data_IF_030245123313
#
_entry.id   IF_030245123313
#
_cell.length_a   1.000
_cell.length_b   1.000
_cell.length_c   1.000
_cell.angle_alpha   90.00
_cell.angle_beta   90.00
_cell.angle_gamma   90.00
#
_symmetry.space_group_name_H-M   'P 1'
#
loop_
_entity.id
_entity.type
_entity.pdbx_description
1 polymer ?
#
# COMPACT_ATOMS: atom_id res chain seq x y z
N UNK A 1 13.74 -6.03 -5.80
CA UNK A 1 12.78 -6.73 -6.23
C UNK A 1 11.47 -6.53 -7.00
N UNK A 2 11.61 -4.88 -7.64
CA UNK A 2 10.57 -5.26 -8.61
C UNK A 2 11.31 -4.69 -9.94
N UNK A 3 11.50 -5.32 -10.65
CA UNK A 3 12.30 -4.54 -11.89
C UNK A 3 10.88 -4.28 -13.00
N UNK A 4 11.01 -2.85 -13.81
CA UNK A 4 10.21 -2.26 -14.52
C UNK A 4 11.42 -2.01 -15.62
N UNK A 5 11.05 -2.58 -16.98
CA UNK A 5 12.24 -2.41 -18.01
C UNK A 5 11.08 -2.06 -19.95
N UNK A 6 11.61 -0.57 -19.89
CA UNK A 6 10.78 -0.16 -21.04
C UNK A 6 9.55 -0.20 -21.22
N UNK A 7 9.04 0.23 -19.97
CA UNK A 7 7.32 0.45 -19.67
C UNK A 7 6.63 1.52 -20.19
N UNK A 8 5.61 1.04 -21.15
CA UNK A 8 4.74 2.07 -22.30
C UNK A 8 3.58 1.73 -21.77
N UNK A 9 2.71 3.34 -21.33
CA UNK A 9 1.44 3.10 -21.00
C UNK A 9 1.13 4.79 -21.41
N UNK A 10 -0.18 4.64 -22.20
CA UNK A 10 -0.99 5.36 -22.86
C UNK A 10 -2.88 5.32 -22.60
N UNK A 11 -3.44 6.05 -22.69
CA UNK A 11 -4.58 6.18 -22.44
C UNK A 11 -5.23 7.39 -23.35
N UNK A 12 -5.64 6.56 -24.57
CA UNK A 12 -5.83 7.33 -25.91
C UNK A 12 -4.60 7.81 -26.25
N UNK A 13 -4.77 9.05 -26.87
CA UNK A 13 -3.78 9.91 -27.19
C UNK A 13 -2.57 10.33 -26.24
N UNK A 14 -3.02 10.41 -24.85
CA UNK A 14 -2.08 10.75 -23.88
C UNK A 14 -1.02 9.77 -23.37
N UNK A 15 0.16 9.88 -23.64
CA UNK A 15 1.01 8.55 -23.01
C UNK A 15 1.51 9.23 -22.02
N UNK A 16 1.69 8.57 -21.33
CA UNK A 16 1.83 8.57 -19.40
C UNK A 16 3.67 8.44 -19.31
N UNK A 17 3.78 7.24 -19.64
CA UNK A 17 4.96 6.38 -19.59
C UNK A 17 5.70 5.90 -21.08
N UNK A 18 6.92 6.22 -21.51
CA UNK A 18 7.92 5.93 -22.44
C UNK A 18 8.74 5.50 -22.00
N UNK A 19 9.14 4.30 -22.03
CA UNK A 19 10.38 3.31 -21.99
C UNK A 19 11.13 3.91 -20.31
N UNK A 20 10.00 3.89 -19.51
CA UNK A 20 10.23 3.89 -18.34
C UNK A 20 10.94 2.75 -17.74
N UNK A 21 12.14 3.22 -17.41
CA UNK A 21 13.01 2.45 -16.20
C UNK A 21 13.01 1.99 -15.05
N UNK A 22 12.52 1.32 -14.06
CA UNK A 22 13.12 1.69 -12.83
C UNK A 22 13.01 0.31 -11.85
N UNK A 23 13.92 0.36 -10.93
CA UNK A 23 14.33 -0.58 -9.63
C UNK A 23 14.07 -0.68 -8.13
N UNK A 24 12.77 -1.18 -7.77
CA UNK A 24 12.91 -1.07 -6.62
C UNK A 24 13.15 -2.68 -5.60
N UNK A 25 14.30 -2.36 -4.95
CA UNK A 25 14.83 -3.40 -3.40
C UNK A 25 14.15 -3.15 -2.65
N UNK A 26 14.24 -4.80 -2.31
CA UNK A 26 13.88 -5.20 -0.91
C UNK A 26 14.41 -4.43 0.01
N UNK A 27 13.61 -4.31 1.22
CA UNK A 27 14.35 -3.70 2.66
C UNK A 27 14.42 -2.03 2.45
N UNK A 28 13.71 -1.52 1.56
CA UNK A 28 13.73 -0.02 1.49
C UNK A 28 12.32 0.21 1.07
N UNK A 29 12.23 2.09 2.07
CA UNK A 29 11.10 2.38 1.54
C UNK A 29 11.45 3.61 0.09
N UNK A 30 10.52 3.30 -0.85
CA UNK A 30 10.77 4.46 -2.18
C UNK A 30 9.70 5.56 -2.11
N UNK A 31 10.12 6.79 -1.79
CA UNK A 31 8.84 7.84 -2.25
C UNK A 31 9.04 8.13 -3.81
N UNK A 32 7.58 8.04 -4.10
CA UNK A 32 6.79 8.22 -5.99
C UNK A 32 6.40 9.58 -5.39
N UNK A 33 7.40 10.49 -6.40
CA UNK A 33 7.13 12.09 -6.30
C UNK A 33 7.01 12.27 -7.54
N UNK A 34 6.09 14.04 -7.77
CA UNK A 34 5.99 14.28 -8.90
C UNK A 34 4.68 15.10 -9.30
N UNK A 35 4.44 15.51 -10.17
CA UNK A 35 3.18 16.67 -10.30
C UNK A 35 1.78 15.87 -10.81
N UNK A 36 0.81 16.61 -10.21
CA UNK A 36 -0.26 15.86 -10.23
C UNK A 36 -0.69 15.31 -11.84
N UNK A 37 -1.05 14.14 -12.23
CA UNK A 37 -1.31 13.85 -13.46
C UNK A 37 0.13 12.85 -13.97
N UNK A 38 1.87 13.07 -13.47
CA UNK A 38 2.63 12.20 -13.85
C UNK A 38 2.57 10.99 -13.85
N UNK A 39 1.63 10.17 -13.54
CA UNK A 39 1.71 8.64 -13.39
C UNK A 39 2.15 7.84 -12.23
N UNK A 40 2.00 8.53 -11.24
CA UNK A 40 1.95 7.92 -9.98
C UNK A 40 1.04 6.43 -9.35
N UNK A 41 0.07 7.04 -9.18
CA UNK A 41 -1.20 6.23 -8.96
C UNK A 41 -1.09 5.30 -10.47
N UNK A 42 -1.11 5.55 -11.59
CA UNK A 42 -0.55 5.23 -12.95
C UNK A 42 0.27 3.27 -12.46
N UNK A 43 1.19 4.15 -12.23
CA UNK A 43 2.53 3.28 -12.04
C UNK A 43 2.29 1.81 -10.41
N UNK A 44 1.26 2.74 -9.56
CA UNK A 44 1.09 1.60 -8.34
C UNK A 44 0.02 0.61 -9.17
N UNK A 45 -1.19 1.18 -9.88
CA UNK A 45 -1.92 0.18 -10.17
C UNK A 45 -1.44 -0.61 -11.29
N UNK A 46 -0.58 -0.20 -11.79
CA UNK A 46 0.35 -1.49 -12.93
C UNK A 46 0.76 -2.40 -12.02
N UNK A 47 1.78 -2.24 -11.20
CA UNK A 47 2.40 -3.04 -10.11
C UNK A 47 1.81 -3.72 -9.15
N UNK A 48 0.38 -3.46 -9.15
CA UNK A 48 -0.50 -3.85 -8.47
C UNK A 48 -1.79 -4.74 -9.32
N UNK A 49 -1.02 -4.63 -11.01
CA UNK A 49 -2.09 -5.39 -11.69
C UNK A 49 -3.35 -5.05 -11.86
N UNK A 50 -3.57 -3.68 -11.03
CA UNK A 50 -5.13 -3.30 -11.15
C UNK A 50 -5.06 -2.52 -12.62
N UNK A 51 -3.91 -2.14 -13.67
CA UNK A 51 -4.01 -1.59 -15.11
C UNK A 51 -3.04 -2.02 -16.03
N UNK A 52 -3.58 -2.34 -16.47
CA UNK A 52 -2.52 -3.20 -17.91
C UNK A 52 -1.83 -2.13 -18.33
N UNK A 53 -0.38 -2.11 -18.92
CA UNK A 53 0.52 -1.93 -19.36
C UNK A 53 0.62 -2.18 -21.05
N UNK A 54 1.46 -1.24 -22.13
CA UNK A 54 0.89 -1.31 -23.38
C UNK A 54 2.55 -2.00 -24.18
N UNK A 55 3.75 -2.15 -23.72
CA UNK A 55 4.57 -2.85 -23.53
C UNK A 55 5.42 -2.58 -22.39
N UNK A 56 6.94 -3.36 -23.35
CA UNK A 56 7.68 -3.29 -21.89
C UNK A 56 7.56 -4.91 -20.78
N UNK A 57 8.28 -4.20 -19.74
CA UNK A 57 8.02 -5.84 -18.45
C UNK A 57 8.16 -4.83 -17.35
N UNK A 58 7.29 -5.76 -16.05
CA UNK A 58 7.51 -5.74 -14.67
C UNK A 58 7.43 -7.12 -14.16
N UNK A 59 8.41 -7.25 -13.43
CA UNK A 59 9.22 -8.54 -12.77
C UNK A 59 8.98 -8.16 -11.56
N UNK A 60 8.13 -8.98 -10.72
CA UNK A 60 8.30 -9.07 -8.99
C UNK A 60 9.11 -9.97 -8.73
N UNK A 61 9.81 -10.40 -7.64
CA UNK A 61 10.99 -11.42 -7.59
C UNK A 61 11.67 -11.96 -8.26
N UNK A 62 12.13 -11.57 -10.21
CA UNK A 62 12.13 -11.73 -10.78
C UNK A 62 11.50 -13.15 -11.64
N UNK A 63 9.85 -13.18 -11.10
CA UNK A 63 9.08 -13.64 -12.55
C UNK A 63 8.36 -12.05 -12.96
N UNK A 64 8.11 -12.48 -14.49
CA UNK A 64 7.21 -11.64 -14.92
C UNK A 64 5.88 -11.62 -14.17
N UNK A 65 5.23 -10.31 -14.20
CA UNK A 65 4.29 -10.17 -13.38
C UNK A 65 3.08 -10.65 -13.99
N UNK A 66 2.63 -10.45 -14.93
CA UNK A 66 1.48 -10.80 -16.17
C UNK A 66 1.67 -12.65 -15.68
N UNK A 67 2.35 -13.38 -15.46
CA UNK A 67 2.54 -15.05 -15.16
C UNK A 67 1.84 -14.85 -13.83
N UNK A 68 2.08 -14.03 -12.59
CA UNK A 68 2.12 -14.46 -11.23
C UNK A 68 -0.28 -14.07 -11.23
N UNK A 69 -0.34 -15.29 -10.80
CA UNK A 69 -2.26 -15.58 -10.80
C UNK A 69 -2.56 -13.91 -9.69
N UNK A 70 -3.18 -13.54 -9.91
CA UNK A 70 -3.69 -12.03 -9.11
C UNK A 70 -4.22 -12.74 -7.80
N UNK A 71 -5.38 -13.41 -7.74
CA UNK A 71 -5.41 -13.93 -6.51
C UNK A 71 -4.01 -14.13 -5.04
N UNK A 72 -3.07 -15.41 -5.91
CA UNK A 72 -2.07 -15.16 -4.98
C UNK A 72 -1.42 -13.84 -4.30
N UNK A 73 -0.64 -13.17 -5.55
CA UNK A 73 -0.27 -11.98 -5.83
C UNK A 73 -1.01 -11.12 -4.67
N UNK A 74 -2.26 -10.75 -4.48
CA UNK A 74 -3.02 -9.85 -3.44
C UNK A 74 -3.54 -11.14 -2.29
N UNK A 75 -3.32 -12.46 -2.22
CA UNK A 75 -3.32 -12.70 -0.59
C UNK A 75 -2.26 -13.03 -0.21
N UNK A 76 -1.08 -12.82 -1.11
CA UNK A 76 0.05 -13.31 -0.18
C UNK A 76 1.47 -12.34 -0.35
N UNK A 77 1.35 -11.58 -1.23
CA UNK A 77 2.14 -10.59 -1.87
C UNK A 77 2.24 -9.29 -1.60
N UNK A 78 1.16 -8.66 -2.15
CA UNK A 78 0.75 -7.32 -2.06
C UNK A 78 -0.30 -7.02 -1.15
N UNK A 79 0.07 -5.40 -0.46
CA UNK A 79 -0.80 -4.73 0.10
C UNK A 79 -1.15 -3.26 -0.49
N UNK A 80 -2.16 -2.88 -0.70
CA UNK A 80 -2.57 -1.82 -1.56
C UNK A 80 -3.13 -1.06 -0.48
N UNK A 81 -2.73 0.43 -0.20
CA UNK A 81 -2.99 1.20 0.78
C UNK A 81 -3.52 2.32 -0.65
N UNK A 82 -4.78 2.14 -0.85
CA UNK A 82 -5.98 3.26 -1.56
C UNK A 82 -5.90 4.48 -0.44
N UNK A 83 -6.15 5.81 -1.26
CA UNK A 83 -6.76 7.35 -0.50
C UNK A 83 -7.78 6.53 0.08
N UNK A 84 -8.69 6.10 0.02
CA UNK A 84 -10.04 5.30 0.67
C UNK A 84 -9.78 4.44 1.71
N UNK A 85 -8.23 3.83 2.22
CA UNK A 85 -8.68 2.87 3.05
C UNK A 85 -8.63 1.42 2.59
N UNK A 86 -9.24 1.19 1.51
CA UNK A 86 -10.13 -0.22 1.12
C UNK A 86 -10.62 -1.04 2.51
N UNK A 87 -11.29 -0.04 3.84
CA UNK A 87 -12.31 -1.07 4.44
C UNK A 87 -13.19 -0.57 3.63
N UNK A 88 -14.23 -2.13 4.77
CA UNK A 88 -15.90 -2.06 4.25
C UNK A 88 -16.64 -1.62 5.11
N UNK A 89 -16.85 -0.52 4.85
CA UNK A 89 -17.88 0.46 5.99
C UNK A 89 -18.52 -0.08 6.83
N UNK A 90 -19.68 -0.64 5.77
CA UNK A 90 -20.86 -1.52 6.78
C UNK A 90 -20.62 -3.04 7.31
N UNK A 91 -19.13 -3.24 7.25
CA UNK A 91 -18.56 -4.59 8.16
C UNK A 91 -17.84 -4.08 9.63
N UNK A 92 -17.58 -4.63 10.92
CA UNK A 92 -17.03 -4.50 11.88
C UNK A 92 -15.13 -4.26 11.43
N UNK A 93 -14.89 -3.71 12.77
CA UNK A 93 -13.75 -3.77 12.84
C UNK A 93 -12.79 -5.09 12.81
N UNK A 94 -13.28 -5.65 13.82
CA UNK A 94 -13.23 -7.39 13.52
C UNK A 94 -13.16 -7.67 12.05
N UNK A 95 -14.28 -7.82 11.66
CA UNK A 95 -14.19 -8.22 10.22
C UNK A 95 -13.45 -7.77 9.21
N UNK A 96 -13.35 -6.44 9.16
CA UNK A 96 -12.26 -5.94 8.42
C UNK A 96 -10.60 -6.60 8.72
N UNK A 97 -10.30 -6.89 10.03
CA UNK A 97 -9.14 -6.86 9.92
C UNK A 97 -9.02 -8.87 9.83
N UNK A 98 -10.31 -9.70 9.76
CA UNK A 98 -10.33 -10.83 9.60
C UNK A 98 -9.59 -11.03 7.97
N UNK A 99 -9.67 -9.96 6.86
CA UNK A 99 -9.52 -9.85 6.23
C UNK A 99 -7.46 -10.01 5.92
N UNK A 100 -6.76 -9.28 6.88
CA UNK A 100 -5.92 -9.36 7.43
C UNK A 100 -5.16 -11.09 7.08
N UNK A 101 -5.99 -11.73 8.19
CA UNK A 101 -5.55 -12.97 8.73
C UNK A 101 -5.78 -14.25 7.60
N UNK A 102 -6.22 -13.80 6.65
CA UNK A 102 -7.13 -14.87 5.34
C UNK A 102 -5.57 -15.99 5.17
N UNK A 103 -5.60 -17.15 5.79
CA UNK A 103 -4.20 -18.01 5.23
C UNK A 103 -4.15 -18.39 6.58
N UNK A 104 -4.06 -17.39 8.00
CA UNK A 104 -3.43 -18.10 9.22
C UNK A 104 -4.29 -18.76 9.82
N UNK A 105 -3.92 -19.98 10.09
CA UNK A 105 -4.47 -21.00 11.06
C UNK A 105 -5.10 -20.68 12.40
N UNK A 106 -5.60 -19.74 12.89
CA UNK A 106 -5.93 -19.31 14.40
C UNK A 106 -7.31 -20.13 14.91
N UNK A 107 -7.06 -20.39 15.99
CA UNK A 107 -8.59 -20.78 16.54
C UNK A 107 -9.56 -18.90 16.91
N UNK A 108 -10.72 -18.85 17.52
CA UNK A 108 -11.33 -18.16 17.41
C UNK A 108 -11.07 -17.39 18.67
N UNK A 109 -10.19 -17.69 19.71
CA UNK A 109 -9.97 -16.94 20.74
C UNK A 109 -8.43 -16.40 20.38
N UNK A 110 -7.58 -17.25 19.79
CA UNK A 110 -6.42 -16.65 19.36
C UNK A 110 -6.35 -15.03 18.55
N UNK A 111 -7.26 -15.47 17.26
CA UNK A 111 -7.67 -14.34 16.11
C UNK A 111 -8.37 -12.96 16.87
N UNK A 112 -9.21 -13.52 18.11
CA UNK A 112 -9.68 -11.89 18.82
C UNK A 112 -8.23 -11.55 19.33
N UNK A 113 -7.58 -12.50 20.26
CA UNK A 113 -5.84 -11.98 20.80
C UNK A 113 -5.20 -11.14 19.91
N UNK A 114 -4.89 -11.68 18.77
CA UNK A 114 -4.43 -11.11 17.83
C UNK A 114 -4.66 -9.89 17.31
N UNK A 115 -6.35 -9.56 16.83
CA UNK A 115 -6.74 -8.70 16.73
C UNK A 115 -6.89 -7.03 17.83
N UNK A 116 -7.26 -7.67 18.90
CA UNK A 116 -6.85 -6.08 19.51
C UNK A 116 -5.31 -6.43 20.13
N UNK A 117 -4.38 -7.01 20.12
CA UNK A 117 -3.38 -6.86 19.97
C UNK A 117 -2.25 -5.80 19.31
N UNK A 118 -3.14 -5.85 17.76
CA UNK A 118 -2.94 -4.84 16.89
C UNK A 118 -3.50 -3.99 16.89
N UNK A 119 -4.52 -3.94 17.36
CA UNK A 119 -5.51 -2.38 17.56
C UNK A 119 -4.60 -1.68 18.27
N UNK A 120 -4.08 -2.51 19.88
CA UNK A 120 -3.65 -1.43 20.62
C UNK A 120 -2.04 -1.34 20.30
N UNK A 121 -1.19 -1.58 19.46
CA UNK A 121 -0.10 -1.12 18.63
C UNK A 121 0.18 -0.38 17.59
N UNK A 122 -1.88 0.21 16.75
CA UNK A 122 -1.65 1.18 16.31
C UNK A 122 -2.41 2.26 17.34
N UNK A 123 -2.48 2.42 18.57
CA UNK A 123 -3.30 3.20 19.09
C UNK A 123 -4.56 3.09 19.47
N UNK A 124 -5.13 2.18 18.80
CA UNK A 124 -6.56 1.93 19.04
C UNK A 124 -6.79 0.85 20.13
N UNK A 125 -6.57 0.66 21.47
CA UNK A 125 -6.98 -0.52 22.13
C UNK A 125 -8.52 0.31 22.87
N UNK A 126 -8.94 1.59 22.26
CA UNK A 126 -10.21 1.75 23.06
C UNK A 126 -11.35 1.49 22.19
N UNK A 127 -10.76 1.35 20.71
CA UNK A 127 -11.84 0.48 19.83
C UNK A 127 -12.43 -0.76 20.03
N UNK A 128 -13.55 -0.89 19.79
CA UNK A 128 -14.44 -2.31 19.75
C UNK A 128 -14.32 -2.91 18.72
N UNK A 129 -14.06 -4.74 18.78
CA UNK A 129 -14.15 -5.16 17.70
C UNK A 129 -15.15 -5.27 16.96
N UNK A 130 -16.78 -5.06 17.73
CA UNK A 130 -17.94 -4.90 16.62
C UNK A 130 -18.04 -3.41 16.48
N UNK A 131 -17.59 -2.83 16.23
CA UNK A 131 -17.71 -1.32 16.20
C UNK A 131 -17.83 -1.20 14.55
N UNK A 132 -18.37 -0.35 13.94
CA UNK A 132 -18.37 -0.49 12.52
C UNK A 132 -17.64 0.51 12.38
N UNK A 133 -17.10 0.17 10.76
CA UNK A 133 -16.03 1.23 10.72
C UNK A 133 -16.31 2.69 10.34
N UNK A 134 -17.92 2.61 9.89
CA UNK A 134 -18.23 4.17 9.39
C UNK A 134 -18.52 4.77 11.04
N UNK A 135 -18.52 4.14 11.93
CA UNK A 135 -18.30 4.78 13.02
C UNK A 135 -16.87 5.51 13.36
N UNK A 136 -16.15 5.81 12.74
CA UNK A 136 -15.19 5.58 13.08
C UNK A 136 -14.24 7.23 12.54
N UNK A 137 -13.53 7.65 12.98
CA UNK A 137 -12.69 9.16 12.45
C UNK A 137 -11.86 8.67 11.11
N UNK A 138 -11.63 9.57 10.41
CA UNK A 138 -10.91 9.16 9.13
C UNK A 138 -9.10 8.81 9.60
N UNK A 139 -8.93 9.26 10.37
CA UNK A 139 -7.57 9.05 11.22
C UNK A 139 -7.61 7.11 11.94
N UNK A 140 -8.78 7.11 12.55
CA UNK A 140 -9.05 5.73 13.33
C UNK A 140 -9.30 4.80 12.34
N UNK A 141 -10.21 5.16 10.91
CA UNK A 141 -9.82 4.18 10.31
C UNK A 141 -8.78 3.56 9.02
N UNK A 142 -7.82 4.90 8.88
CA UNK A 142 -6.30 4.43 8.83
C UNK A 142 -5.50 3.48 9.43
N UNK A 143 -5.84 3.88 10.71
CA UNK A 143 -5.18 2.89 11.58
C UNK A 143 -5.54 1.47 11.77
N UNK A 144 -6.90 1.68 11.34
CA UNK A 144 -7.34 0.27 11.27
C UNK A 144 -6.91 -0.75 10.07
N UNK A 145 -6.99 -0.12 9.26
CA UNK A 145 -6.40 -0.34 7.74
C UNK A 145 -4.80 -0.59 7.70
N UNK A 146 -4.00 -0.32 8.32
CA UNK A 146 -2.54 -0.45 8.92
C UNK A 146 -2.08 -1.70 9.89
N UNK A 147 -3.49 -1.78 11.22
CA UNK A 147 -3.44 -2.83 11.58
C UNK A 147 -4.06 -4.45 10.94
N UNK A 148 -4.94 -4.35 9.74
CA UNK A 148 -5.09 -4.96 8.79
C UNK A 148 -3.73 -5.25 7.94
N UNK A 149 -2.90 -4.40 7.44
CA UNK A 149 -1.82 -4.31 7.12
C UNK A 149 -0.74 -5.26 7.65
N UNK A 150 -0.69 -5.17 8.99
CA UNK A 150 0.59 -5.47 10.10
C UNK A 150 0.22 -6.60 10.06
N UNK A 151 -1.38 -7.27 10.50
CA UNK A 151 -1.57 -8.94 10.55
C UNK A 151 -1.76 -9.83 9.29
N UNK A 152 -1.48 -9.30 7.83
CA UNK A 152 -1.44 -9.94 6.63
C UNK A 152 0.05 -9.74 6.53
N UNK A 153 1.21 -8.89 6.86
CA UNK A 153 2.42 -9.38 6.80
C UNK A 153 3.12 -9.11 5.53
N UNK A 154 2.46 -8.40 4.46
CA UNK A 154 3.15 -8.57 2.73
C UNK A 154 4.21 -8.18 2.84
N UNK A 155 4.99 -8.54 1.83
CA UNK A 155 6.41 -8.57 1.27
C UNK A 155 6.26 -7.41 0.40
N UNK A 156 5.25 -6.42 -0.06
CA UNK A 156 5.04 -5.33 -0.97
C UNK A 156 3.48 -4.54 -0.19
N UNK A 157 4.35 -3.15 -0.03
CA UNK A 157 3.30 -2.56 0.48
C UNK A 157 3.06 -1.26 -0.62
N UNK A 158 2.38 -0.56 -0.98
CA UNK A 158 2.11 -0.18 -2.11
C UNK A 158 1.15 1.31 -1.06
N UNK A 159 1.08 2.51 -1.18
CA UNK A 159 0.84 3.43 -0.31
C UNK A 159 0.54 4.18 -2.05
N UNK A 160 -0.75 5.00 -1.86
CA UNK A 160 -1.42 5.82 -3.23
C UNK A 160 -1.66 7.29 -2.28
N UNK A 161 -0.98 8.58 -1.56
CA UNK A 161 -1.59 9.54 -1.39
C UNK A 161 -2.44 9.76 -0.15
N UNK A 162 -1.78 8.42 0.89
CA UNK A 162 -2.27 7.79 2.17
C UNK A 162 -2.92 8.98 3.64
N UNK A 163 -2.03 9.75 3.16
CA UNK A 163 -2.38 11.03 4.22
C UNK A 163 -2.75 12.47 3.24
N UNK A 164 -3.32 12.28 2.35
CA UNK A 164 -3.90 13.64 1.67
C UNK A 164 -4.81 14.33 1.89
N UNK A 165 -5.72 13.64 2.59
CA UNK A 165 -7.11 14.38 3.47
C UNK A 165 -7.05 14.33 5.09
N UNK A 166 -5.72 14.16 5.57
CA UNK A 166 -5.82 14.02 7.12
C UNK A 166 -4.57 15.68 7.26
N UNK A 167 -4.96 16.10 8.71
CA UNK A 167 -4.12 16.93 9.16
C UNK A 167 -2.87 16.50 9.22
N UNK A 168 -1.81 17.70 9.62
CA UNK A 168 -0.22 17.32 9.56
C UNK A 168 0.09 16.34 10.87
N UNK A 169 -0.58 16.17 12.10
CA UNK A 169 -0.01 15.74 13.03
C UNK A 169 -0.60 13.93 12.59
N UNK A 170 -1.27 13.88 12.06
CA UNK A 170 -2.53 12.78 12.40
C UNK A 170 -1.42 12.24 10.60
N UNK A 171 -1.00 12.69 9.72
CA UNK A 171 -0.77 12.53 8.76
C UNK A 171 0.74 11.65 8.72
N UNK A 172 1.75 12.61 10.09
CA UNK A 172 2.70 11.77 10.48
C UNK A 172 2.90 10.93 11.49
N UNK A 173 2.26 10.93 12.43
CA UNK A 173 2.14 8.93 13.08
C UNK A 173 1.14 8.32 11.80
N UNK A 174 0.51 8.26 11.05
CA UNK A 174 0.49 7.06 10.23
C UNK A 174 2.03 7.19 9.62
N UNK A 175 2.46 7.96 9.04
CA UNK A 175 3.25 7.69 8.56
C UNK A 175 4.26 6.95 9.45
N UNK A 176 4.88 7.43 10.32
CA UNK A 176 5.56 6.92 11.65
C UNK A 176 4.95 5.19 11.45
N UNK A 177 4.19 4.81 11.88
CA UNK A 177 3.58 3.62 11.87
C UNK A 177 3.76 2.75 10.84
N UNK A 178 3.68 3.18 8.63
CA UNK A 178 3.96 2.55 7.89
C UNK A 178 5.33 2.33 7.75
N UNK A 179 6.27 3.14 8.37
CA UNK A 179 7.62 2.83 8.40
C UNK A 179 8.50 2.16 9.20
N UNK A 180 7.02 2.03 10.66
CA UNK A 180 7.92 0.97 11.69
C UNK A 180 7.34 -0.66 10.79
N UNK A 181 6.79 -0.54 9.84
CA UNK A 181 6.70 -2.01 8.75
C UNK A 181 7.96 -2.45 8.35
N UNK A 182 8.59 -1.22 7.90
CA UNK A 182 10.27 -2.07 7.14
C UNK A 182 10.71 -2.53 7.71
N UNK A 183 11.14 -3.59 6.92
CA UNK A 183 12.26 -4.41 7.37
C UNK A 183 12.64 -5.15 6.11
N UNK A 184 14.21 -6.01 6.21
CA UNK A 184 14.82 -6.39 5.18
C UNK A 184 14.22 -6.95 4.15
N UNK A 185 13.72 -8.14 4.25
CA UNK A 185 12.98 -8.22 3.41
C UNK A 185 11.27 -7.32 2.53
N UNK A 186 10.93 -6.47 2.82
CA UNK A 186 9.81 -5.66 2.34
C UNK A 186 10.26 -4.38 1.58
N UNK A 187 9.90 -3.95 0.79
CA UNK A 187 9.40 -3.16 -0.07
C UNK A 187 8.45 -2.45 0.08
N UNK A 188 8.29 -0.88 0.46
CA UNK A 188 7.29 0.11 0.80
C UNK A 188 7.63 0.94 -0.33
N UNK A 189 6.76 1.25 -0.96
CA UNK A 189 6.39 2.41 -2.10
C UNK A 189 5.42 3.53 -2.05
N UNK A 190 5.49 4.35 -1.55
CA UNK A 190 4.84 5.51 -1.34
C UNK A 190 4.85 6.52 -2.42
N UNK A 191 3.81 6.63 -3.19
CA UNK A 191 3.03 7.78 -4.10
C UNK A 191 2.98 9.44 -3.19
N UNK A 192 3.51 10.42 -3.06
CA UNK A 192 2.97 11.28 -2.08
C UNK A 192 3.63 12.58 -3.02
N UNK A 193 2.42 14.00 -2.61
CA UNK A 193 3.50 14.85 -3.41
C UNK A 193 4.14 15.75 -1.73
N UNK A 194 3.77 15.23 -0.30
CA UNK A 194 3.96 15.95 0.64
C UNK A 194 5.52 16.01 1.05
N UNK A 195 6.57 16.43 1.21
CA UNK A 195 7.96 16.67 1.27
C UNK A 195 8.12 16.18 2.88
N UNK A 196 7.26 16.28 3.83
CA UNK A 196 7.63 15.87 4.98
C UNK A 196 7.69 14.17 5.10
N UNK A 197 6.58 13.46 3.77
CA UNK A 197 6.87 12.28 3.96
C UNK A 197 7.80 11.53 3.49
N UNK A 198 8.17 12.25 2.35
CA UNK A 198 9.48 11.94 1.18
C UNK A 198 10.49 11.69 1.55
N UNK A 199 11.12 12.85 2.40
CA UNK A 199 12.23 13.25 2.98
C UNK A 199 12.51 12.29 3.95
N UNK A 200 11.73 11.07 4.56
CA UNK A 200 11.54 9.94 5.42
C UNK A 200 11.81 8.62 4.31
N UNK A 201 12.10 8.57 3.21
CA UNK A 201 12.08 7.46 2.20
C UNK A 201 13.70 7.28 2.06
N UNK A 202 14.11 6.37 1.76
CA UNK A 202 15.09 5.59 1.55
C UNK A 202 15.99 6.39 0.12
N UNK A 203 14.91 6.58 -0.51
CA UNK A 203 14.89 6.79 -1.90
C UNK A 203 14.09 7.79 -2.87
N UNK A 204 13.87 8.34 -3.16
CA UNK A 204 13.23 9.18 -4.13
C UNK A 204 12.90 8.85 -5.62
N UNK A 205 11.98 8.73 -5.77
CA UNK A 205 12.15 8.38 -8.19
C UNK A 205 10.95 9.84 -8.14
N UNK A 206 11.46 10.53 -8.75
CA UNK A 206 10.64 11.78 -9.56
C UNK A 206 10.71 11.19 -10.67
N UNK A 207 8.92 10.97 -11.25
CA UNK A 207 8.62 10.55 -12.06
C UNK A 207 7.98 12.38 -13.17
N UNK A 208 8.29 12.49 -14.29
CA UNK A 208 7.87 13.45 -15.25
C UNK A 208 6.99 13.04 -15.82
N UNK A 209 6.61 13.59 -16.73
CA UNK A 209 5.22 13.83 -17.74
C UNK A 209 6.43 13.60 -18.96
N UNK A 210 6.24 12.38 -19.78
CA UNK A 210 6.51 12.07 -20.87
C UNK A 210 5.86 13.30 -21.94
N UNK A 211 6.77 14.48 -22.48
CA UNK A 211 6.49 15.23 -23.44
C UNK A 211 6.07 14.74 -24.54
#
# INVERSE_FOLDING_TARGET
MIKIHQLTKTFGDRTVFSDLNLNFDAGKVYALIGNSGCGKTTLLNMVAKLEPYDQGSIQYKGKDLRKIKPTNYFRNELCYLFQNFVLIDNKTVSENLDLGLIGHKLDKQKKRETKEEVLDRVGLSYIQLDQKVYELSGGEAQRVALAKIILKDPPLILADELTAALDPETSQEIMDLLLTLKNKERLIIIATHNPTIWKQADQVVSLKISQ
#
